data_IF_616805047429
#
_entry.id   IF_616805047429
#
_cell.length_a   1.000
_cell.length_b   1.000
_cell.length_c   1.000
_cell.angle_alpha   90.00
_cell.angle_beta   90.00
_cell.angle_gamma   90.00
#
_symmetry.space_group_name_H-M   'P 1'
#
loop_
_entity.id
_entity.type
_entity.pdbx_description
1 polymer ?
#
# COMPACT_ATOMS: atom_id res chain seq x y z
N UNK A 1 -23.22 27.86 -7.71
CA UNK A 1 -22.45 27.85 -6.81
C UNK A 1 -21.59 26.61 -7.34
N UNK A 2 -20.68 27.05 -7.86
CA UNK A 2 -19.69 25.45 -7.75
C UNK A 2 -18.61 25.37 -6.71
N UNK A 3 -18.58 24.10 -6.17
CA UNK A 3 -17.57 23.69 -4.81
C UNK A 3 -17.25 22.25 -5.45
N UNK A 4 -16.14 22.29 -6.41
CA UNK A 4 -15.47 21.00 -6.89
C UNK A 4 -14.61 20.75 -5.85
N UNK A 5 -14.86 19.18 -5.57
CA UNK A 5 -14.70 18.36 -4.24
C UNK A 5 -13.07 18.53 -3.69
N UNK A 6 -13.22 19.34 -2.64
CA UNK A 6 -11.42 19.60 -1.98
C UNK A 6 -10.78 17.93 -2.17
N UNK A 7 -9.85 17.69 -2.52
CA UNK A 7 -9.11 16.89 -2.08
C UNK A 7 -8.51 16.74 -1.15
N UNK A 8 -9.58 15.67 -0.41
CA UNK A 8 -9.26 15.94 1.00
C UNK A 8 -7.47 15.18 1.50
N UNK A 9 -6.92 16.21 2.39
CA UNK A 9 -5.73 16.19 2.86
C UNK A 9 -5.46 14.89 2.73
N UNK A 10 -4.71 13.98 2.44
CA UNK A 10 -4.12 12.29 3.17
C UNK A 10 -3.24 12.65 3.73
N UNK A 11 -2.80 14.03 4.62
CA UNK A 11 -1.28 14.07 5.14
C UNK A 11 -1.41 13.68 6.65
N UNK A 12 -2.42 12.50 7.20
CA UNK A 12 -2.24 12.07 8.12
C UNK A 12 -2.61 10.37 8.09
N UNK A 13 -2.56 9.93 6.87
CA UNK A 13 -2.57 8.27 7.06
C UNK A 13 -1.22 7.60 6.70
N UNK A 14 -0.46 7.99 6.36
CA UNK A 14 1.01 7.44 5.61
C UNK A 14 2.02 8.34 6.04
N UNK A 15 3.02 7.61 7.25
CA UNK A 15 4.55 8.22 7.27
C UNK A 15 4.86 9.14 6.29
N UNK A 16 5.34 10.29 7.15
CA UNK A 16 5.56 11.54 6.25
C UNK A 16 6.97 11.17 4.65
N UNK A 17 7.60 10.00 4.73
CA UNK A 17 8.96 9.40 4.26
C UNK A 17 7.72 8.85 3.27
N UNK A 18 6.74 8.04 2.93
CA UNK A 18 5.85 7.74 2.00
C UNK A 18 4.99 8.87 1.42
N UNK A 19 4.57 9.61 2.37
CA UNK A 19 3.42 10.46 1.77
C UNK A 19 4.81 11.50 0.45
N UNK A 20 5.87 11.66 0.75
CA UNK A 20 6.45 12.35 -0.11
C UNK A 20 6.81 11.20 -1.68
N UNK A 21 7.46 9.91 -0.92
CA UNK A 21 7.20 9.38 -2.11
C UNK A 21 5.81 8.88 -3.13
N UNK A 22 4.89 8.84 -2.50
CA UNK A 22 3.31 8.65 -2.95
C UNK A 22 3.05 9.88 -3.70
N UNK A 23 3.56 10.93 -3.44
CA UNK A 23 3.16 12.52 -4.13
C UNK A 23 3.77 12.69 -4.84
N UNK A 24 5.03 12.58 -5.14
CA UNK A 24 6.16 12.32 -6.19
C UNK A 24 5.52 11.68 -7.15
N UNK A 25 5.38 10.24 -6.67
CA UNK A 25 4.98 9.45 -8.20
C UNK A 25 3.41 9.87 -8.99
N UNK A 26 2.75 10.25 -8.00
CA UNK A 26 1.04 10.82 -8.30
C UNK A 26 1.37 11.74 -9.20
N UNK A 27 1.88 12.78 -9.19
CA UNK A 27 2.18 13.59 -10.61
C UNK A 27 2.19 13.49 -11.55
N UNK A 28 1.58 13.40 -12.76
CA UNK A 28 1.09 13.67 -13.60
C UNK A 28 1.13 12.08 -14.06
N UNK A 29 0.94 11.02 -13.26
CA UNK A 29 0.47 9.78 -13.64
C UNK A 29 -0.72 9.89 -14.55
N UNK A 30 -0.08 9.08 -15.50
CA UNK A 30 -1.66 9.24 -16.37
C UNK A 30 -1.02 7.48 -17.50
N UNK A 31 -2.40 7.18 -17.81
CA UNK A 31 -2.83 5.62 -18.26
C UNK A 31 -2.63 4.58 -17.36
N UNK A 32 -2.13 3.56 -18.09
CA UNK A 32 -1.92 1.98 -17.09
C UNK A 32 -3.35 1.45 -16.92
N UNK A 33 -4.23 1.78 -17.41
CA UNK A 33 -5.92 1.20 -16.93
C UNK A 33 -5.84 0.00 -16.50
N UNK A 34 -5.08 -0.74 -17.91
CA UNK A 34 -5.26 -2.37 -18.00
C UNK A 34 -4.80 -3.06 -16.55
N UNK A 35 -3.77 -2.05 -15.84
CA UNK A 35 -3.31 -2.64 -14.64
C UNK A 35 -4.05 -2.69 -13.76
N UNK A 36 -4.84 -1.38 -13.56
CA UNK A 36 -5.85 -1.18 -12.57
C UNK A 36 -7.14 -1.51 -12.84
N UNK A 37 -7.46 -2.87 -13.82
CA UNK A 37 -8.13 -3.51 -14.24
C UNK A 37 -7.76 -5.06 -13.98
N UNK A 38 -6.40 -5.29 -14.37
CA UNK A 38 -6.16 -6.66 -13.61
C UNK A 38 -6.03 -6.90 -11.89
N UNK A 39 -5.76 -5.60 -11.59
CA UNK A 39 -6.02 -5.24 -9.45
C UNK A 39 -8.00 -5.98 -9.56
N UNK A 40 -8.37 -4.95 -10.15
CA UNK A 40 -9.71 -4.83 -10.16
C UNK A 40 -10.46 -6.50 -9.97
N UNK A 41 -9.64 -7.02 -11.39
CA UNK A 41 -10.18 -8.53 -11.74
C UNK A 41 -9.63 -9.61 -10.82
N UNK A 42 -8.57 -9.47 -9.57
CA UNK A 42 -8.08 -10.19 -8.78
C UNK A 42 -8.67 -10.49 -8.04
N UNK A 43 -9.22 -8.63 -7.12
CA UNK A 43 -10.27 -8.57 -6.09
C UNK A 43 -11.66 -8.88 -5.90
N UNK A 44 -12.19 -9.27 -7.50
CA UNK A 44 -13.26 -10.03 -8.00
C UNK A 44 -13.23 -11.13 -7.41
N UNK A 45 -12.28 -12.05 -8.15
CA UNK A 45 -12.27 -13.16 -8.13
C UNK A 45 -11.99 -13.76 -6.90
N UNK A 46 -11.09 -13.08 -6.34
CA UNK A 46 -10.64 -13.84 -4.90
C UNK A 46 -10.48 -13.21 -3.57
N UNK A 47 -11.01 -13.53 -2.41
CA UNK A 47 -10.96 -13.19 -1.22
C UNK A 47 -9.57 -12.80 -0.52
N UNK A 48 -9.06 -13.61 -0.90
CA UNK A 48 -7.65 -13.24 -0.47
C UNK A 48 -5.87 -13.92 -1.59
N UNK A 49 -5.10 -13.43 -1.35
CA UNK A 49 -3.87 -13.74 -2.01
C UNK A 49 -2.97 -12.67 -2.21
N UNK A 50 -1.42 -13.14 -2.99
CA UNK A 50 -1.14 -12.00 -3.50
C UNK A 50 -0.85 -11.78 -4.90
N UNK A 51 -0.41 -10.38 -5.42
CA UNK A 51 0.06 -10.61 -6.87
C UNK A 51 1.27 -9.20 -6.97
N UNK A 52 1.92 -9.96 -8.43
CA UNK A 52 3.32 -9.31 -8.29
C UNK A 52 3.29 -7.99 -9.49
N UNK A 53 3.40 -6.84 -9.23
CA UNK A 53 3.49 -6.45 -10.75
C UNK A 53 5.00 -6.39 -10.96
N UNK A 54 5.17 -7.17 -12.14
CA UNK A 54 6.83 -7.06 -12.61
C UNK A 54 6.84 -6.20 -13.78
N UNK A 55 8.11 -5.84 -14.32
CA UNK A 55 8.74 -5.05 -15.00
C UNK A 55 9.45 -4.35 -14.84
N UNK A 56 10.23 -3.56 -16.39
CA UNK A 56 11.83 -3.02 -16.54
C UNK A 56 11.92 -1.84 -15.57
N UNK A 57 13.40 -1.53 -15.27
CA UNK A 57 13.20 -0.05 -14.11
C UNK A 57 12.68 1.18 -15.07
N UNK A 58 11.93 1.73 -14.17
CA UNK A 58 11.31 2.85 -15.04
C UNK A 58 10.53 3.21 -15.46
N UNK A 59 9.53 1.30 -15.76
CA UNK A 59 8.08 1.44 -16.26
C UNK A 59 6.66 2.11 -15.63
N UNK A 60 7.02 2.28 -14.51
CA UNK A 60 6.42 3.05 -13.47
C UNK A 60 5.29 2.28 -12.77
N UNK A 61 6.23 1.42 -12.21
CA UNK A 61 5.45 0.46 -11.04
C UNK A 61 5.02 0.77 -9.63
N UNK A 62 6.15 1.99 -9.19
CA UNK A 62 5.55 2.52 -7.88
C UNK A 62 4.80 3.48 -8.44
N UNK A 63 4.89 3.87 -9.51
CA UNK A 63 3.75 5.05 -9.64
C UNK A 63 2.46 4.33 -9.86
N UNK A 64 2.09 3.69 -10.25
CA UNK A 64 0.92 2.51 -10.04
C UNK A 64 0.36 2.07 -8.60
N UNK A 65 1.36 1.83 -7.99
CA UNK A 65 1.06 1.86 -6.53
C UNK A 65 0.64 2.92 -5.44
N UNK A 66 1.41 4.41 -5.95
CA UNK A 66 1.14 5.56 -5.43
C UNK A 66 -0.17 5.65 -5.68
N UNK A 67 -0.63 6.01 -7.01
CA UNK A 67 -1.68 6.16 -7.45
C UNK A 67 -3.22 5.03 -6.94
N UNK A 68 -2.25 4.07 -6.51
CA UNK A 68 -3.67 2.71 -6.01
C UNK A 68 -3.64 3.63 -4.68
N UNK A 69 -2.85 3.59 -3.96
CA UNK A 69 -2.59 4.09 -2.44
C UNK A 69 -3.19 5.42 -2.53
N UNK A 70 -3.55 6.47 -2.83
CA UNK A 70 -3.70 8.14 -2.67
C UNK A 70 -4.79 8.27 -3.62
N UNK A 71 -5.50 7.68 -4.49
CA UNK A 71 -6.06 8.18 -5.75
C UNK A 71 -7.72 8.17 -4.98
N UNK A 72 -7.87 9.28 -4.37
CA UNK A 72 -9.46 9.89 -4.02
C UNK A 72 -9.85 10.88 -5.45
N UNK A 73 -10.41 9.45 -5.95
CA UNK A 73 -11.31 10.47 -7.04
C UNK A 73 -11.19 10.12 -8.43
N UNK A 74 -9.72 9.65 -8.93
CA UNK A 74 -9.90 9.18 -10.42
C UNK A 74 -10.47 8.23 -10.91
N UNK A 75 -10.13 8.47 -12.51
CA UNK A 75 -10.90 6.99 -13.17
C UNK A 75 -10.59 5.79 -12.31
N UNK A 76 -9.99 5.23 -11.75
CA UNK A 76 -9.53 4.11 -11.22
C UNK A 76 -9.75 4.22 -9.44
N UNK A 77 -10.31 4.80 -9.44
CA UNK A 77 -10.40 5.07 -8.09
C UNK A 77 -10.90 3.74 -7.66
N UNK A 78 -10.57 2.98 -6.93
CA UNK A 78 -10.80 1.94 -5.86
C UNK A 78 -11.32 2.16 -4.42
N UNK A 79 -12.46 2.51 -4.22
CA UNK A 79 -13.24 2.96 -3.34
C UNK A 79 -13.05 2.19 -2.11
N UNK A 80 -11.83 1.77 -2.00
CA UNK A 80 -10.92 0.98 -0.67
C UNK A 80 -10.61 1.84 0.35
N UNK A 81 -10.51 1.84 1.51
CA UNK A 81 -10.65 3.05 2.77
C UNK A 81 -9.26 2.39 3.23
N UNK A 82 -8.99 1.06 3.23
CA UNK A 82 -8.58 0.42 3.97
C UNK A 82 -6.41 -0.01 3.12
N UNK A 83 -6.08 0.62 2.21
CA UNK A 83 -4.67 0.41 1.80
C UNK A 83 -3.87 0.58 2.74
N UNK A 84 -2.50 0.14 2.93
CA UNK A 84 -1.48 0.94 3.57
C UNK A 84 -0.33 0.52 2.72
N UNK A 85 0.35 1.45 2.76
CA UNK A 85 1.67 1.51 1.81
C UNK A 85 2.80 1.02 2.77
N UNK A 86 3.82 0.63 2.10
CA UNK A 86 5.28 0.87 2.65
C UNK A 86 6.24 0.33 1.13
N UNK A 87 7.49 1.24 1.18
CA UNK A 87 8.54 1.28 0.01
C UNK A 87 9.99 1.10 0.91
N UNK A 88 10.53 -0.07 0.37
CA UNK A 88 11.68 -0.48 0.99
C UNK A 88 12.77 -0.45 0.79
N UNK A 89 12.70 0.96 -0.47
CA UNK A 89 14.02 1.70 -0.71
C UNK A 89 14.05 3.19 0.18
N UNK A 90 12.90 3.34 0.57
CA UNK A 90 13.25 4.54 1.81
C UNK A 90 14.33 4.29 2.60
N UNK A 91 15.06 5.02 2.88
CA UNK A 91 16.10 4.69 4.16
C UNK A 91 15.54 4.22 5.15
N UNK A 92 16.51 2.94 5.56
CA UNK A 92 15.94 2.13 6.95
C UNK A 92 14.85 1.50 7.14
N UNK A 93 14.30 1.69 5.78
CA UNK A 93 13.30 0.92 5.47
C UNK A 93 13.30 -0.48 4.65
N UNK A 94 14.23 -1.28 4.79
CA UNK A 94 14.47 -2.16 4.14
C UNK A 94 14.66 -3.93 4.97
N UNK A 95 14.21 -3.41 6.15
CA UNK A 95 13.81 -4.44 7.05
C UNK A 95 12.72 -5.22 7.54
N UNK A 96 12.76 -6.56 7.72
CA UNK A 96 11.09 -6.81 8.00
C UNK A 96 10.77 -6.84 9.50
N UNK A 97 11.36 -5.98 10.41
CA UNK A 97 11.10 -5.98 11.84
C UNK A 97 10.78 -4.42 11.88
N UNK A 98 11.34 -3.30 11.09
CA UNK A 98 10.70 -1.96 10.51
C UNK A 98 9.49 -2.25 9.44
N UNK A 99 9.06 -3.26 9.14
CA UNK A 99 7.63 -3.33 8.41
C UNK A 99 6.56 -3.75 9.02
N UNK A 100 6.78 -4.15 9.83
CA UNK A 100 5.86 -4.78 11.27
C UNK A 100 5.24 -3.73 11.72
N UNK A 101 6.32 -2.64 12.29
CA UNK A 101 6.42 -1.65 12.97
C UNK A 101 5.84 -0.40 11.85
N UNK A 102 5.53 -0.18 11.14
CA UNK A 102 5.26 0.15 10.02
C UNK A 102 3.64 0.28 9.49
N UNK A 103 3.45 -1.24 9.18
CA UNK A 103 1.83 -1.81 9.75
C UNK A 103 1.42 -0.84 11.14
N UNK A 104 2.17 -1.38 12.18
CA UNK A 104 1.53 -1.29 13.10
C UNK A 104 0.71 0.48 13.56
N UNK A 105 1.88 0.93 13.41
CA UNK A 105 1.55 2.56 13.04
C UNK A 105 0.47 3.22 11.59
N UNK A 106 0.56 2.60 10.92
CA UNK A 106 -0.25 2.51 9.37
C UNK A 106 -1.81 2.29 10.10
N UNK A 107 -2.13 1.33 11.07
CA UNK A 107 -3.70 0.62 11.31
C UNK A 107 -3.83 1.65 12.54
N UNK A 108 -3.07 2.56 13.06
CA UNK A 108 -3.30 3.21 14.56
C UNK A 108 -3.43 1.82 15.86
N UNK A 109 -2.23 1.05 15.63
CA UNK A 109 -2.59 -0.26 16.23
C UNK A 109 -1.11 0.01 17.68
N UNK A 110 -1.03 -0.38 18.61
CA UNK A 110 0.17 -0.29 19.64
C UNK A 110 1.27 -1.19 19.06
N UNK A 111 2.52 -0.31 19.09
CA UNK A 111 3.66 -0.86 19.05
C UNK A 111 3.92 -2.14 19.99
N UNK A 112 3.29 -3.11 20.31
CA UNK A 112 3.70 -3.85 21.13
C UNK A 112 4.34 -4.65 20.39
N UNK A 113 5.07 -6.13 21.01
CA UNK A 113 5.16 -7.33 20.46
C UNK A 113 3.82 -8.76 20.01
N UNK A 114 3.48 -7.66 18.96
CA UNK A 114 2.87 -8.35 17.86
C UNK A 114 3.08 -9.12 16.62
N UNK A 115 2.87 -10.39 16.99
CA UNK A 115 2.90 -10.92 15.11
C UNK A 115 2.35 -10.55 14.29
N UNK A 116 2.81 -10.70 12.69
CA UNK A 116 2.20 -10.19 11.61
C UNK A 116 1.19 -10.86 11.58
N UNK A 117 0.38 -12.03 11.86
CA UNK A 117 -0.13 -12.59 12.38
C UNK A 117 -1.54 -11.75 12.72
N UNK A 118 -1.42 -11.54 14.30
CA UNK A 118 -2.22 -11.40 15.19
C UNK A 118 -2.12 -10.02 14.50
N UNK A 119 -1.92 -9.14 14.06
CA UNK A 119 -1.91 -7.90 13.46
C UNK A 119 -2.82 -8.06 12.53
N UNK A 120 -2.43 -9.03 11.61
CA UNK A 120 -3.71 -8.97 10.79
C UNK A 120 -5.04 -9.91 10.88
N UNK A 121 -4.76 -10.72 11.81
CA UNK A 121 -6.11 -10.70 12.35
C UNK A 121 -6.87 -9.94 12.99
N UNK A 122 -6.36 -9.11 13.70
CA UNK A 122 -7.12 -8.16 14.44
C UNK A 122 -7.55 -6.74 13.52
N UNK A 123 -7.25 -6.56 12.59
CA UNK A 123 -8.00 -5.88 11.33
C UNK A 123 -8.55 -6.88 10.52
N UNK A 124 -8.55 -8.09 10.22
CA UNK A 124 -9.59 -8.74 9.59
C UNK A 124 -10.80 -9.18 10.51
N UNK A 125 -10.72 -8.83 11.94
CA UNK A 125 -12.28 -8.57 12.82
C UNK A 125 -12.86 -7.12 12.86
N UNK A 126 -12.13 -6.40 11.98
CA UNK A 126 -12.55 -4.95 12.05
C UNK A 126 -13.22 -4.93 10.49
N UNK A 127 -12.86 -5.47 9.54
CA UNK A 127 -13.60 -5.17 8.18
C UNK A 127 -15.28 -5.65 8.39
N UNK A 128 -15.25 -4.92 7.78
CA UNK A 128 -17.45 -4.97 7.32
C UNK A 128 -17.12 -5.78 6.10
N UNK A 129 -18.42 -6.47 5.86
CA UNK A 129 -18.76 -7.38 4.79
C UNK A 129 -18.04 -6.13 3.18
N UNK A 130 -17.47 -7.08 2.41
CA UNK A 130 -16.83 -6.62 1.12
C UNK A 130 -15.73 -5.65 1.14
N UNK A 131 -15.68 -5.04 2.48
CA UNK A 131 -14.02 -4.32 2.81
C UNK A 131 -13.19 -5.44 2.97
N UNK A 132 -12.05 -5.21 2.09
CA UNK A 132 -10.69 -5.47 2.03
C UNK A 132 -9.47 -4.46 2.24
N UNK A 133 -9.03 -5.83 3.11
CA UNK A 133 -7.29 -4.51 3.46
C UNK A 133 -6.32 -5.42 2.51
N UNK A 134 -5.71 -4.51 1.99
CA UNK A 134 -4.63 -4.66 0.80
C UNK A 134 -3.15 -3.64 1.07
N UNK A 135 -2.45 -4.34 1.13
CA UNK A 135 -0.85 -4.34 1.71
C UNK A 135 -0.05 -3.66 0.22
N UNK A 136 0.14 -2.61 -0.23
CA UNK A 136 1.06 -2.49 -0.84
C UNK A 136 2.34 -2.42 -0.79
N UNK A 137 3.08 -3.36 -1.00
CA UNK A 137 4.48 -3.12 -0.76
C UNK A 137 5.65 -2.95 -2.03
N UNK A 138 6.06 -1.46 -2.19
CA UNK A 138 6.68 -1.07 -3.54
C UNK A 138 8.14 -1.47 -3.02
N UNK A 139 9.25 -1.85 -4.34
CA UNK A 139 10.47 -1.98 -4.04
C UNK A 139 10.84 -3.74 -3.09
N UNK A 140 10.30 -4.33 -3.22
CA UNK A 140 10.90 -5.69 -2.07
C UNK A 140 11.86 -6.23 -2.76
N UNK A 141 12.59 -5.49 -3.67
CA UNK A 141 13.58 -6.19 -4.26
C UNK A 141 14.48 -5.60 -3.19
N UNK A 142 14.74 -4.46 -2.58
CA UNK A 142 14.99 -3.71 -1.88
C UNK A 142 15.50 -4.30 -0.08
N UNK A 143 14.96 -4.92 -0.15
CA UNK A 143 14.56 -5.54 0.99
C UNK A 143 15.92 -6.07 2.01
N UNK A 144 16.49 -5.95 2.77
CA UNK A 144 17.53 -6.71 3.19
C UNK A 144 17.52 -7.98 4.08
N UNK A 145 18.23 -9.12 2.95
CA UNK A 145 17.47 -10.50 3.36
C UNK A 145 18.79 -11.04 4.68
N UNK A 146 19.70 -9.95 4.95
CA UNK A 146 20.58 -10.32 6.25
C UNK A 146 19.85 -10.52 7.35
N UNK A 147 19.05 -9.73 7.57
CA UNK A 147 18.24 -9.61 8.91
C UNK A 147 16.84 -10.59 8.89
N UNK A 148 17.02 -11.33 7.96
CA UNK A 148 15.84 -12.91 7.75
C UNK A 148 16.29 -13.84 8.11
N UNK A 149 15.27 -14.17 9.72
CA UNK A 149 15.97 -15.64 10.27
C UNK A 149 15.80 -16.63 9.22
N UNK A 150 16.78 -17.76 8.46
CA UNK A 150 16.76 -18.42 7.97
C UNK A 150 15.15 -19.26 7.88
N UNK A 151 14.96 -19.38 7.07
CA UNK A 151 12.99 -20.21 6.63
C UNK A 151 13.44 -21.39 8.07
N UNK A 152 12.55 -21.28 8.82
CA UNK A 152 12.20 -22.70 9.64
C UNK A 152 11.71 -23.30 9.12
#
# INVERSE_FOLDING_TARGET
MNNSPSIANNNGRYPLEFQQVLQAHNLNFVGRGFVFTAISNFLQRYDRGYFTIVGTPGSGKSAILANYAIASGGRYAIANPQVVYYNAQVAGKNRADVFLASLCTQFTQPLAEISLQSLLQQVSNQLQPQQRLIIAIDAVDAIDRSFQSPSG
#
